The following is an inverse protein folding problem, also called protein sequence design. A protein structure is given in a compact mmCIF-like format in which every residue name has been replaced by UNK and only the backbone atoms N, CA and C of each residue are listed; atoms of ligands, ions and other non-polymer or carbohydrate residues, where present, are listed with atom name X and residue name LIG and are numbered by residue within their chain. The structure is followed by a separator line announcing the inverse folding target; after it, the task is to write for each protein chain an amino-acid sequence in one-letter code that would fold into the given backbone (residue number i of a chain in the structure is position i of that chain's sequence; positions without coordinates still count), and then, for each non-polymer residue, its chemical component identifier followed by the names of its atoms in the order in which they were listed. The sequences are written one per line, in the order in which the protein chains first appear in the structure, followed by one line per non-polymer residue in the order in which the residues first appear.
data_IF_649965428318
#
_entry.id   IF_649965428318
#
_cell.length_a   1.000
_cell.length_b   1.000
_cell.length_c   1.000
_cell.angle_alpha   90.00
_cell.angle_beta   90.00
_cell.angle_gamma   90.00
#
_symmetry.space_group_name_H-M   'P 1'
#
loop_
_entity.id
_entity.type
_entity.pdbx_description
1 polymer ?
#
# COMPACT_ATOMS: atom_id res chain seq x y z
N UNK A 1 -24.73 -1.35 -8.66
CA UNK A 1 -24.34 -0.88 -9.40
C UNK A 1 -25.23 -1.55 -10.47
N UNK A 2 -25.24 -2.71 -11.10
CA UNK A 2 -25.59 -3.17 -12.35
C UNK A 2 -26.99 -2.60 -12.84
N UNK A 3 -28.02 -3.25 -11.89
CA UNK A 3 -29.27 -2.16 -11.74
C UNK A 3 -29.46 -1.27 -12.42
N UNK A 4 -28.78 -0.19 -11.37
CA UNK A 4 -28.85 1.68 -11.95
C UNK A 4 -28.41 1.56 -13.71
N UNK A 5 -27.10 1.00 -13.94
CA UNK A 5 -26.82 1.46 -15.23
C UNK A 5 -27.21 0.85 -16.20
N UNK A 6 -28.33 -0.31 -15.75
CA UNK A 6 -29.25 -1.07 -17.06
C UNK A 6 -30.57 -0.09 -17.10
N UNK A 7 -31.04 0.02 -16.15
CA UNK A 7 -32.54 0.19 -15.51
C UNK A 7 -32.77 1.55 -14.96
N UNK A 8 -31.86 2.19 -14.80
CA UNK A 8 -31.99 3.45 -14.27
C UNK A 8 -31.00 4.82 -15.41
N UNK A 9 -30.84 4.41 -16.63
CA UNK A 9 -29.75 5.68 -17.53
C UNK A 9 -30.77 6.81 -17.64
N UNK A 10 -32.16 6.85 -17.63
CA UNK A 10 -32.84 8.59 -17.58
C UNK A 10 -32.53 8.92 -16.53
N UNK A 11 -32.90 8.66 -15.66
CA UNK A 11 -32.66 9.04 -14.05
C UNK A 11 -31.37 9.09 -13.75
N UNK A 12 -29.98 8.81 -14.59
CA UNK A 12 -28.95 9.00 -14.26
C UNK A 12 -27.73 9.79 -15.31
N UNK A 13 -28.72 10.45 -16.23
CA UNK A 13 -28.26 10.73 -17.65
C UNK A 13 -27.16 9.72 -18.26
N UNK A 14 -27.42 8.91 -18.16
CA UNK A 14 -26.78 7.69 -18.69
C UNK A 14 -25.26 7.27 -17.94
N UNK A 15 -24.85 7.51 -16.75
CA UNK A 15 -24.11 7.07 -15.88
C UNK A 15 -23.38 5.16 -16.31
N UNK A 16 -22.00 5.10 -16.78
CA UNK A 16 -22.05 3.74 -16.92
C UNK A 16 -21.58 3.10 -15.46
N UNK A 17 -21.21 1.74 -15.73
CA UNK A 17 -20.76 0.72 -14.42
C UNK A 17 -19.20 1.27 -13.88
N UNK A 18 -18.66 2.21 -14.37
CA UNK A 18 -17.14 2.60 -13.93
C UNK A 18 -17.89 4.08 -13.30
N UNK A 19 -18.64 4.51 -13.69
CA UNK A 19 -18.78 6.01 -12.86
C UNK A 19 -19.37 5.41 -11.70
N UNK A 20 -20.37 4.99 -11.89
CA UNK A 20 -21.31 3.94 -10.58
C UNK A 20 -20.24 3.76 -9.71
N UNK A 21 -19.53 3.10 -9.84
CA UNK A 21 -18.40 2.76 -9.25
C UNK A 21 -17.75 3.20 -8.03
N UNK A 22 -17.07 4.38 -9.56
CA UNK A 22 -16.25 5.57 -8.56
C UNK A 22 -17.11 6.37 -7.68
N UNK A 23 -18.30 6.52 -7.95
CA UNK A 23 -19.26 7.36 -7.26
C UNK A 23 -19.71 6.22 -6.29
N UNK A 24 -19.67 5.34 -6.13
CA UNK A 24 -20.29 4.21 -4.35
C UNK A 24 -18.90 4.51 -4.12
N UNK A 25 -17.80 4.33 -4.38
CA UNK A 25 -16.85 4.55 -3.36
C UNK A 25 -16.27 6.14 -2.87
N UNK A 26 -16.43 6.86 -3.81
CA UNK A 26 -16.23 7.98 -2.92
C UNK A 26 -17.35 8.64 -2.00
N UNK A 27 -18.75 7.98 -2.14
CA UNK A 27 -19.87 8.44 -1.44
C UNK A 27 -19.45 7.55 -0.23
N UNK A 28 -19.27 6.46 -0.20
CA UNK A 28 -18.64 5.87 1.25
C UNK A 28 -17.77 6.57 2.22
N UNK A 29 -16.89 6.90 1.48
CA UNK A 29 -15.13 7.58 1.72
C UNK A 29 -16.02 9.17 2.42
N UNK A 30 -16.58 10.00 1.40
CA UNK A 30 -16.87 11.49 2.21
C UNK A 30 -18.18 11.15 2.97
N UNK A 31 -18.96 10.16 3.48
CA UNK A 31 -19.92 10.13 4.22
C UNK A 31 -18.77 9.98 5.57
N UNK A 32 -17.70 8.58 5.24
CA UNK A 32 -17.11 8.68 6.80
C UNK A 32 -16.40 9.80 7.14
N UNK A 33 -15.86 10.55 6.11
CA UNK A 33 -15.15 11.55 6.11
C UNK A 33 -16.71 13.01 7.19
N UNK A 34 -17.47 12.87 6.36
CA UNK A 34 -18.55 13.78 7.67
C UNK A 34 -19.10 13.36 8.74
N UNK A 35 -18.93 12.10 8.78
CA UNK A 35 -19.32 11.51 9.80
C UNK A 35 -17.83 11.51 11.47
N UNK A 36 -17.04 11.92 11.27
CA UNK A 36 -15.71 12.04 11.26
C UNK A 36 -15.94 13.17 11.86
N UNK A 37 -16.04 14.36 10.70
CA UNK A 37 -16.17 15.81 11.10
C UNK A 37 -17.32 16.03 12.16
N UNK A 38 -18.03 15.57 12.35
CA UNK A 38 -19.10 15.43 13.43
C UNK A 38 -18.76 15.33 14.55
N UNK A 39 -18.19 13.81 14.82
CA UNK A 39 -17.50 13.43 15.71
C UNK A 39 -16.25 14.43 16.64
N UNK A 40 -15.72 15.27 15.46
CA UNK A 40 -14.81 16.48 16.32
C UNK A 40 -15.41 17.44 16.50
N UNK A 41 -16.38 18.01 15.89
CA UNK A 41 -17.14 19.38 16.21
C UNK A 41 -17.60 19.21 17.58
N UNK A 42 -18.31 17.52 17.86
CA UNK A 42 -19.06 17.40 19.39
C UNK A 42 -17.70 17.26 20.43
N UNK A 43 -16.89 16.82 20.15
CA UNK A 43 -15.55 16.73 20.53
C UNK A 43 -15.03 17.98 21.54
N UNK A 44 -15.11 19.02 20.34
CA UNK A 44 -14.41 20.43 20.70
C UNK A 44 -15.48 21.06 21.16
N UNK A 45 -16.72 21.39 21.29
CA UNK A 45 -18.16 21.60 21.35
C UNK A 45 -18.24 21.33 23.13
N UNK A 46 -17.74 19.83 23.47
CA UNK A 46 -18.23 19.51 24.95
C UNK A 46 -16.80 20.03 25.92
N UNK A 47 -16.10 20.43 24.88
CA UNK A 47 -14.79 21.19 25.86
C UNK A 47 -14.79 22.81 26.25
N UNK A 48 -16.18 23.37 25.19
CA UNK A 48 -15.84 24.60 25.48
C UNK A 48 -15.16 25.66 24.27
N UNK A 49 -14.24 24.72 23.32
CA UNK A 49 -13.29 25.19 22.53
C UNK A 49 -14.12 25.20 21.11
N UNK A 50 -15.03 25.28 20.95
CA UNK A 50 -15.23 25.61 18.88
C UNK A 50 -15.76 26.93 19.21
N UNK A 51 -14.84 27.68 18.53
CA UNK A 51 -15.00 28.97 18.01
C UNK A 51 -16.22 28.85 16.72
N UNK A 52 -16.23 30.35 16.17
CA UNK A 52 -17.16 30.26 14.96
C UNK A 52 -15.78 30.40 13.90
N UNK A 53 -14.60 30.17 14.17
CA UNK A 53 -13.35 30.73 13.04
C UNK A 53 -12.57 29.08 12.95
N UNK A 54 -13.43 28.32 13.90
CA UNK A 54 -12.44 26.59 14.45
C UNK A 54 -13.66 26.00 13.57
N UNK A 55 -14.83 26.07 13.41
CA UNK A 55 -16.14 25.51 13.09
C UNK A 55 -16.04 26.02 11.78
N UNK A 56 -15.52 26.94 10.76
CA UNK A 56 -15.62 27.28 10.08
C UNK A 56 -14.21 26.42 9.12
N UNK A 57 -13.39 26.35 9.78
CA UNK A 57 -12.29 25.64 9.33
C UNK A 57 -12.43 24.03 9.13
N UNK A 58 -13.14 23.48 10.29
CA UNK A 58 -13.54 22.14 10.30
C UNK A 58 -14.31 21.55 9.04
N UNK A 59 -15.73 22.54 8.91
CA UNK A 59 -16.37 22.27 7.61
C UNK A 59 -15.94 22.25 6.50
N UNK A 60 -14.86 23.30 6.24
CA UNK A 60 -14.07 23.49 5.28
C UNK A 60 -12.81 22.06 4.51
N UNK A 61 -12.60 21.33 5.83
CA UNK A 61 -11.63 20.63 5.70
C UNK A 61 -12.26 19.38 4.35
N UNK A 62 -11.67 19.09 3.68
CA UNK A 62 -11.45 18.13 2.49
C UNK A 62 -11.23 16.92 2.66
N UNK A 63 -10.11 16.63 3.17
CA UNK A 63 -9.76 15.30 4.05
C UNK A 63 -9.53 15.05 5.30
N UNK A 64 -9.55 13.58 5.53
CA UNK A 64 -9.08 12.89 6.78
C UNK A 64 -8.16 13.18 7.08
N UNK A 65 -7.20 13.98 6.63
CA UNK A 65 -5.95 13.92 7.26
C UNK A 65 -5.86 15.48 7.66
N UNK A 66 -6.89 16.03 7.24
CA UNK A 66 -6.82 17.59 7.31
C UNK A 66 -7.43 18.12 8.41
N UNK A 67 -8.83 17.22 8.58
CA UNK A 67 -9.57 17.47 10.09
C UNK A 67 -9.05 16.63 11.03
N UNK A 68 -8.20 15.86 11.14
CA UNK A 68 -7.43 14.95 12.32
C UNK A 68 -6.39 16.00 12.60
N UNK A 69 -5.48 16.94 11.74
CA UNK A 69 -4.72 18.13 12.39
C UNK A 69 -5.17 18.98 13.10
N UNK A 70 -6.51 19.49 12.47
CA UNK A 70 -7.33 20.47 12.83
C UNK A 70 -7.48 20.26 14.67
N UNK A 71 -8.14 18.78 14.35
CA UNK A 71 -8.59 18.08 16.05
C UNK A 71 -7.20 17.81 16.77
N UNK A 72 -5.92 17.87 16.43
CA UNK A 72 -5.30 17.71 17.51
C UNK A 72 -4.51 17.91 18.40
N UNK A 73 -4.69 19.39 18.74
CA UNK A 73 -5.10 20.37 19.65
C UNK A 73 -5.87 19.60 20.66
N UNK A 74 -7.10 19.07 20.43
CA UNK A 74 -8.24 19.30 21.02
C UNK A 74 -8.27 17.48 21.63
N UNK A 75 -7.71 17.12 20.89
CA UNK A 75 -7.68 15.31 20.87
C UNK A 75 -7.06 14.82 22.67
N UNK A 76 -7.89 14.29 23.39
CA UNK A 76 -7.38 13.65 24.57
C UNK A 76 -6.22 13.50 24.20
N UNK A 77 -4.74 13.78 25.30
CA UNK A 77 -3.91 13.28 25.50
C UNK A 77 -3.26 12.62 26.84
N UNK A 78 -2.58 11.93 26.67
CA UNK A 78 -1.65 11.26 27.95
C UNK A 78 -0.71 12.78 28.58
N UNK A 79 -0.38 12.46 29.55
CA UNK A 79 0.36 13.09 30.68
C UNK A 79 1.73 13.43 29.42
N UNK A 80 1.60 14.79 28.89
CA UNK A 80 2.56 14.94 27.79
C UNK A 80 4.11 15.43 29.23
N UNK A 81 5.21 15.53 28.13
CA UNK A 81 6.16 16.37 28.65
C UNK A 81 5.81 18.02 29.10
N UNK A 82 5.16 18.27 28.06
CA UNK A 82 4.20 19.84 27.86
C UNK A 82 3.18 20.22 28.81
N UNK A 83 2.24 19.07 29.06
CA UNK A 83 1.95 18.79 30.34
C UNK A 83 2.05 19.09 31.48
N UNK A 84 3.47 18.11 31.90
CA UNK A 84 4.16 18.31 33.28
C UNK A 84 4.93 19.22 33.41
N UNK A 85 5.35 20.22 32.08
CA UNK A 85 5.72 21.48 32.29
C UNK A 85 5.10 22.81 32.45
N UNK A 86 3.94 22.59 31.66
CA UNK A 86 2.56 23.61 32.60
C UNK A 86 1.98 23.20 33.75
N UNK A 87 1.95 22.20 33.97
CA UNK A 87 1.50 21.79 35.79
C UNK A 87 2.83 22.11 36.58
N UNK A 88 3.94 22.36 36.22
CA UNK A 88 5.15 23.17 36.50
C UNK A 88 5.38 24.53 36.84
N UNK A 89 4.38 24.98 36.11
CA UNK A 89 4.08 26.08 35.85
C UNK A 89 5.35 26.96 34.71
N UNK A 90 5.64 26.39 34.09
CA UNK A 90 6.17 26.91 33.16
C UNK A 90 5.54 27.56 31.79
N UNK A 91 4.29 27.41 31.58
CA UNK A 91 3.79 27.93 30.72
C UNK A 91 4.06 29.30 30.26
N UNK A 92 3.83 30.28 31.22
CA UNK A 92 4.45 31.56 31.42
C UNK A 92 5.31 31.82 30.96
N UNK A 93 6.60 31.02 31.41
CA UNK A 93 8.07 31.49 30.17
C UNK A 93 7.60 30.80 28.96
N UNK A 94 7.18 30.36 28.60
CA UNK A 94 7.13 29.88 26.78
C UNK A 94 6.19 31.14 26.45
N UNK A 95 5.31 31.72 27.09
CA UNK A 95 4.66 32.50 26.44
C UNK A 95 5.33 34.14 26.46
N UNK A 96 6.45 33.69 27.66
CA UNK A 96 7.05 35.66 27.49
C UNK A 96 8.07 35.77 26.97
N UNK A 97 8.66 34.32 26.09
CA UNK A 97 9.59 34.14 25.42
C UNK A 97 9.27 34.40 23.95
N UNK A 98 7.60 33.77 23.49
CA UNK A 98 6.71 34.22 22.98
C UNK A 98 6.21 35.52 22.50
N UNK A 99 6.12 36.70 23.04
CA UNK A 99 5.71 37.56 23.36
C UNK A 99 6.54 38.74 23.20
N UNK A 100 7.83 38.46 23.45
CA UNK A 100 9.51 39.22 23.63
C UNK A 100 10.32 38.80 23.24
N UNK A 101 10.73 38.89 21.96
CA UNK A 101 12.03 38.51 21.58
C UNK A 101 13.70 39.03 22.07
N UNK A 102 13.21 39.96 22.20
CA UNK A 102 14.28 41.31 23.03
C UNK A 102 14.73 40.43 24.71
N UNK A 103 13.80 39.67 25.45
CA UNK A 103 14.62 39.24 26.30
C UNK A 103 15.27 37.86 26.30
N UNK A 104 16.24 38.01 27.09
CA UNK A 104 17.47 36.56 27.42
C UNK A 104 16.72 35.49 27.46
N UNK A 105 16.22 34.06 27.30
CA UNK A 105 15.53 33.37 27.62
C UNK A 105 16.05 32.64 28.83
N UNK A 106 17.46 32.66 29.06
CA UNK A 106 18.20 32.13 30.25
C UNK A 106 18.07 32.74 31.42
N UNK A 107 17.41 34.32 31.50
CA UNK A 107 17.43 35.18 32.58
C UNK A 107 16.30 34.94 32.71
N UNK A 108 15.08 35.06 31.95
CA UNK A 108 13.83 34.82 32.51
C UNK A 108 13.60 33.48 32.96
N UNK A 109 14.13 32.69 32.77
CA UNK A 109 14.29 31.49 33.08
C UNK A 109 14.76 31.19 34.76
N UNK A 110 15.55 31.96 34.95
CA UNK A 110 15.44 32.26 36.32
C UNK A 110 14.63 32.41 37.27
N UNK A 111 13.25 32.91 37.69
CA UNK A 111 12.00 33.43 37.81
C UNK A 111 11.46 32.40 38.49
N UNK A 112 11.49 30.96 37.33
CA UNK A 112 10.93 29.70 37.40
C UNK A 112 11.72 28.52 37.70
N UNK A 113 12.47 28.50 38.35
CA UNK A 113 13.23 28.00 39.16
C UNK A 113 12.85 27.82 40.77
N UNK A 114 12.41 26.42 41.00
CA UNK A 114 11.71 25.99 42.42
C UNK A 114 11.87 24.52 42.42
N UNK A 115 11.31 23.86 43.76
CA UNK A 115 11.78 22.44 44.07
C UNK A 115 11.31 21.59 42.96
N UNK A 116 10.19 22.04 42.46
CA UNK A 116 10.14 21.01 40.86
C UNK A 116 10.71 20.80 39.27
N UNK A 117 11.45 22.69 39.40
CA UNK A 117 12.19 22.59 38.52
C UNK A 117 13.81 23.19 38.52
N UNK A 118 14.60 22.75 38.86
CA UNK A 118 15.64 22.15 39.85
C UNK A 118 17.12 23.24 39.18
N UNK A 119 17.02 23.96 37.95
CA UNK A 119 17.84 24.55 37.48
C UNK A 119 16.84 25.79 36.36
N UNK A 120 17.78 26.42 35.55
CA UNK A 120 17.35 27.31 34.54
C UNK A 120 17.09 26.29 33.11
N UNK A 121 18.18 25.57 32.97
CA UNK A 121 18.40 24.25 31.82
C UNK A 121 17.04 23.41 31.60
N UNK A 122 16.40 22.94 33.19
CA UNK A 122 15.15 22.26 33.24
C UNK A 122 13.79 23.00 32.51
N UNK A 123 14.21 24.37 33.01
CA UNK A 123 12.91 25.76 32.98
C UNK A 123 12.90 26.16 31.50
N UNK A 124 13.82 25.98 30.73
CA UNK A 124 14.16 25.91 29.18
C UNK A 124 13.43 25.31 28.37
N UNK A 125 13.90 23.78 28.54
CA UNK A 125 13.61 22.57 28.72
C UNK A 125 12.38 22.30 28.35
N UNK A 126 11.76 22.58 29.51
CA UNK A 126 9.97 22.35 29.63
C UNK A 126 9.21 23.05 29.09
N UNK A 127 9.84 24.88 28.32
CA UNK A 127 9.83 25.41 27.67
C UNK A 127 9.61 25.14 26.38
N UNK A 128 10.40 24.44 25.68
CA UNK A 128 10.50 24.00 24.68
C UNK A 128 9.75 23.05 24.40
N UNK A 129 9.47 22.07 25.29
CA UNK A 129 8.62 20.95 24.71
C UNK A 129 6.93 21.46 25.31
N UNK A 130 6.28 22.78 25.76
CA UNK A 130 5.42 23.16 25.68
C UNK A 130 5.67 23.80 24.02
N UNK A 131 6.42 24.52 23.61
CA UNK A 131 6.39 25.47 22.43
C UNK A 131 6.48 24.20 21.32
N UNK A 132 7.36 23.47 21.26
CA UNK A 132 7.40 21.93 20.64
C UNK A 132 5.87 21.28 20.11
N UNK A 133 5.24 20.99 21.33
CA UNK A 133 3.95 20.65 21.23
C UNK A 133 2.52 21.55 20.56
N UNK A 134 3.01 23.10 20.91
CA UNK A 134 2.01 24.15 20.54
C UNK A 134 2.59 23.78 18.32
N UNK A 135 3.67 23.73 18.58
CA UNK A 135 3.92 23.93 16.91
C UNK A 135 3.63 22.78 16.01
N UNK A 136 3.70 21.65 16.66
CA UNK A 136 3.55 20.37 16.04
C UNK A 136 2.19 20.31 16.20
N UNK A 137 1.10 21.13 16.53
CA UNK A 137 -0.29 21.07 16.49
C UNK A 137 -0.96 21.69 15.37
N UNK A 138 -0.05 22.74 15.49
CA UNK A 138 -0.55 23.80 14.05
C UNK A 138 -1.11 23.07 12.55
N UNK A 139 -2.02 23.09 12.67
CA UNK A 139 -2.68 22.86 11.31
C UNK A 139 -2.20 22.64 10.00
N UNK A 140 -2.29 24.56 10.27
CA UNK A 140 -1.97 25.36 8.87
C UNK A 140 -0.60 24.89 8.72
N UNK A 141 0.22 25.01 9.45
CA UNK A 141 2.05 24.48 9.60
C UNK A 141 2.36 23.26 8.85
N UNK A 142 1.74 22.07 9.92
CA UNK A 142 1.47 20.86 9.40
C UNK A 142 1.25 20.33 7.53
N UNK A 143 -0.02 21.25 7.39
CA UNK A 143 -0.46 21.11 6.27
C UNK A 143 0.66 21.21 5.01
N UNK A 144 1.33 23.06 5.19
CA UNK A 144 2.25 23.27 4.36
C UNK A 144 3.22 22.47 4.72
N UNK A 145 4.35 21.66 5.22
CA UNK A 145 5.16 20.96 5.67
C UNK A 145 4.91 19.64 4.96
N UNK A 146 3.93 19.04 5.39
CA UNK A 146 3.35 17.79 3.98
C UNK A 146 3.52 17.89 3.09
N UNK A 147 2.86 19.42 2.16
CA UNK A 147 2.38 19.67 0.88
C UNK A 147 4.29 19.64 0.30
N UNK A 148 5.23 20.37 1.17
CA UNK A 148 6.17 20.60 1.17
C UNK A 148 7.37 19.21 0.89
N UNK A 149 7.20 18.12 1.66
CA UNK A 149 7.61 16.74 1.79
C UNK A 149 7.10 16.19 0.52
N UNK A 150 5.71 15.84 -0.01
CA UNK A 150 5.23 15.00 -0.97
C UNK A 150 5.78 15.69 -1.95
N UNK A 151 5.95 16.89 -2.47
CA UNK A 151 6.93 17.50 -3.71
C UNK A 151 8.36 17.22 -3.56
N UNK A 152 9.49 17.50 -2.26
CA UNK A 152 10.22 17.31 -2.41
C UNK A 152 11.40 16.28 -1.53
N UNK A 153 10.14 15.45 -1.18
CA UNK A 153 11.02 14.72 -0.13
C UNK A 153 11.57 13.55 -1.23
N UNK A 154 12.50 12.37 -0.94
CA UNK A 154 13.11 11.64 -1.40
C UNK A 154 12.38 10.59 -0.44
N UNK A 155 12.44 9.11 -0.95
CA UNK A 155 12.37 7.68 -0.74
C UNK A 155 13.65 6.77 -0.87
N UNK A 156 14.18 6.70 0.67
CA UNK A 156 15.21 6.00 0.59
C UNK A 156 15.06 4.56 1.11
N UNK A 157 15.74 3.43 0.60
CA UNK A 157 15.80 2.29 0.87
C UNK A 157 17.49 1.61 1.05
N UNK A 158 17.62 0.86 2.38
CA UNK A 158 18.81 0.95 2.52
C UNK A 158 18.65 -0.99 3.29
N UNK A 159 19.60 -1.95 3.05
CA UNK A 159 19.88 -2.77 3.71
C UNK A 159 19.97 -2.52 5.09
N UNK A 160 19.47 -3.53 5.86
CA UNK A 160 19.87 -3.88 7.35
C UNK A 160 21.04 -4.58 7.28
N UNK A 161 21.92 -4.23 8.40
CA UNK A 161 23.66 -4.77 8.28
C UNK A 161 23.14 -6.06 8.24
N UNK A 162 23.76 -7.49 7.93
CA UNK A 162 23.79 -8.62 8.04
C UNK A 162 23.06 -9.24 7.19
N UNK A 163 21.76 -8.51 6.67
CA UNK A 163 20.74 -9.39 5.91
C UNK A 163 21.30 -9.27 4.57
N UNK A 164 21.99 -9.15 4.04
CA UNK A 164 22.56 -8.78 2.12
C UNK A 164 21.95 -10.09 1.61
N UNK A 165 22.58 -11.56 2.09
CA UNK A 165 22.31 -12.26 1.29
C UNK A 165 21.15 -13.49 1.33
N UNK A 166 20.56 -13.33 2.72
CA UNK A 166 19.29 -13.53 2.74
C UNK A 166 17.74 -13.08 2.12
N UNK A 167 18.65 -11.11 1.97
CA UNK A 167 17.81 -10.14 1.19
C UNK A 167 18.15 -10.32 -0.60
N UNK A 168 18.57 -11.33 -0.96
CA UNK A 168 19.06 -10.93 -2.68
C UNK A 168 17.88 -11.12 -3.17
N UNK A 169 16.77 -10.92 -3.09
CA UNK A 169 15.77 -10.84 -3.57
C UNK A 169 15.26 -9.22 -4.04
N UNK A 170 15.95 -8.27 -3.00
CA UNK A 170 15.43 -7.30 -2.69
C UNK A 170 16.75 -5.96 -3.22
N UNK A 171 18.49 -6.90 -3.75
CA UNK A 171 19.45 -6.28 -4.20
C UNK A 171 19.03 -5.06 -4.97
N UNK A 172 18.08 -5.19 -5.44
CA UNK A 172 17.68 -3.08 -6.40
C UNK A 172 17.58 -2.63 -5.39
N UNK A 173 17.54 -2.61 -3.92
CA UNK A 173 16.86 -1.87 -3.13
C UNK A 173 17.61 -1.44 -1.69
N UNK A 174 19.04 -2.12 -2.12
CA UNK A 174 19.66 -2.21 -0.72
C UNK A 174 20.19 -0.74 -0.65
N UNK A 175 20.29 0.26 -1.30
CA UNK A 175 20.59 1.53 -1.32
C UNK A 175 20.12 2.08 -2.68
N UNK A 176 18.91 2.35 -2.54
CA UNK A 176 17.93 2.74 -3.38
C UNK A 176 17.60 4.42 -2.64
N UNK A 177 17.40 5.57 -3.64
CA UNK A 177 16.77 6.97 -3.52
C UNK A 177 16.42 7.16 -5.02
N UNK A 178 14.97 7.50 -4.28
CA UNK A 178 14.03 8.00 -5.54
C UNK A 178 13.49 9.62 -4.91
N UNK A 179 12.58 9.84 -6.16
CA UNK A 179 11.81 10.86 -5.22
C UNK A 179 10.50 10.70 -5.26
N UNK A 180 10.07 10.79 -3.82
CA UNK A 180 8.65 10.56 -3.20
C UNK A 180 7.51 10.37 -4.15
N UNK A 181 7.56 11.74 -4.53
CA UNK A 181 6.31 12.27 -5.22
C UNK A 181 5.88 10.79 -6.73
N UNK A 182 7.32 10.37 -6.93
CA UNK A 182 7.31 9.90 -8.59
C UNK A 182 7.64 7.92 -8.43
N UNK A 183 7.23 7.78 -6.96
CA UNK A 183 7.97 6.54 -6.96
C UNK A 183 6.67 5.50 -7.37
N UNK A 184 6.65 4.25 -8.28
CA UNK A 184 6.06 3.40 -8.63
C UNK A 184 5.26 2.32 -7.96
N UNK A 185 4.29 2.06 -8.01
CA UNK A 185 3.31 0.91 -7.07
C UNK A 185 3.95 -0.05 -7.18
N UNK A 186 4.47 -0.87 -7.94
CA UNK A 186 5.25 -2.06 -7.87
C UNK A 186 6.83 -1.89 -6.78
N UNK A 187 7.49 -0.83 -7.02
CA UNK A 187 8.43 -0.27 -6.12
C UNK A 187 8.64 0.13 -4.74
N UNK A 188 7.18 0.66 -4.30
CA UNK A 188 7.10 1.02 -3.61
C UNK A 188 6.77 -0.57 -2.39
N UNK A 189 5.84 -1.13 -3.22
CA UNK A 189 5.23 -2.48 -2.78
C UNK A 189 6.48 -3.37 -2.30
N UNK A 190 7.22 -3.12 -3.41
CA UNK A 190 8.70 -4.48 -3.30
C UNK A 190 9.52 -3.89 -2.04
N UNK A 191 9.71 -2.62 -1.65
CA UNK A 191 10.13 -1.71 -0.97
C UNK A 191 9.79 -1.84 0.83
N UNK A 192 8.55 -1.70 0.77
CA UNK A 192 7.68 -1.58 1.65
C UNK A 192 7.67 -3.26 1.94
N UNK A 193 7.73 -4.30 1.09
CA UNK A 193 7.98 -6.17 1.68
C UNK A 193 9.25 -6.28 2.17
N UNK A 194 10.17 -5.04 1.60
CA UNK A 194 11.46 -6.13 2.27
C UNK A 194 11.82 -5.51 3.44
N UNK A 195 10.64 -3.97 4.18
CA UNK A 195 10.45 -3.76 5.25
C UNK A 195 10.19 -4.62 6.41
N UNK A 196 9.22 -5.11 5.57
CA UNK A 196 7.82 -5.66 6.45
C UNK A 196 9.23 -7.44 7.13
N UNK A 197 9.78 -7.78 5.81
CA UNK A 197 10.54 -9.11 5.67
C UNK A 197 11.78 -8.82 6.52
N UNK A 198 11.71 -7.43 7.55
CA UNK A 198 12.98 -6.83 8.01
C UNK A 198 14.48 -6.61 7.41
N UNK A 199 15.07 -7.06 6.17
CA UNK A 199 15.67 -6.57 5.08
C UNK A 199 16.01 -5.59 4.59
N UNK A 200 15.17 -4.57 4.86
CA UNK A 200 15.26 -2.84 4.31
C UNK A 200 14.45 -2.20 5.36
N UNK A 201 15.52 -0.93 5.81
CA UNK A 201 14.77 -0.40 6.43
C UNK A 201 14.67 1.02 4.85
N UNK A 202 13.66 1.86 5.36
CA UNK A 202 12.94 2.60 4.85
C UNK A 202 13.21 3.99 5.67
N UNK A 203 13.22 4.99 4.86
CA UNK A 203 12.70 6.40 4.95
C UNK A 203 12.59 7.62 4.36
N UNK A 204 11.88 8.54 4.67
CA UNK A 204 11.74 9.91 3.48
C UNK A 204 12.41 10.88 4.38
N UNK A 205 13.22 11.20 3.54
CA UNK A 205 14.98 12.17 3.73
C UNK A 205 13.95 13.79 2.77
N UNK A 206 13.81 14.77 3.44
CA UNK A 206 13.77 16.27 2.85
C UNK A 206 15.58 16.79 2.95
N UNK A 207 15.59 17.69 2.43
CA UNK A 207 16.49 19.18 2.23
C UNK A 207 18.01 18.30 2.96
N UNK A 208 18.47 17.07 2.58
CA UNK A 208 19.27 16.06 2.53
C UNK A 208 20.64 16.97 2.21
N UNK A 209 20.01 17.20 0.87
CA UNK A 209 21.15 17.82 -0.14
C UNK A 209 21.70 19.37 0.09
N UNK A 210 20.63 19.79 0.77
CA UNK A 210 20.44 21.84 1.35
C UNK A 210 21.65 22.16 2.84
N UNK A 211 22.67 22.64 2.38
CA UNK A 211 23.78 23.37 2.68
C UNK A 211 23.69 23.88 4.02
N UNK A 212 22.04 24.84 3.73
CA UNK A 212 21.74 26.02 4.53
C UNK A 212 21.93 25.49 5.68
N UNK A 213 22.71 26.77 6.51
CA UNK A 213 22.53 26.57 8.28
C UNK A 213 21.79 25.93 8.89
N UNK A 214 20.19 26.90 8.34
CA UNK A 214 18.64 26.59 9.01
C UNK A 214 18.27 25.84 8.03
N UNK A 215 17.35 25.14 8.12
CA UNK A 215 16.93 23.53 6.77
C UNK A 215 15.52 24.58 5.96
N UNK A 216 15.34 24.36 4.93
CA UNK A 216 13.86 24.91 4.28
C UNK A 216 12.48 24.10 5.10
N UNK A 217 12.53 23.17 5.81
CA UNK A 217 11.23 23.28 6.88
C UNK A 217 11.22 23.50 8.12
N UNK A 218 12.53 23.89 8.68
CA UNK A 218 12.89 25.00 9.71
C UNK A 218 12.16 26.11 9.56
N UNK A 219 12.72 26.84 8.41
CA UNK A 219 11.98 28.03 8.15
C UNK A 219 10.53 28.10 7.98
N UNK A 220 10.58 27.28 7.43
CA UNK A 220 9.11 27.12 7.10
C UNK A 220 8.06 27.24 9.36
N UNK A 221 8.85 26.23 9.91
CA UNK A 221 8.45 26.65 11.30
C UNK A 221 8.37 28.06 11.90
N UNK A 222 10.01 28.72 11.67
CA UNK A 222 9.73 29.68 11.91
C UNK A 222 9.25 30.85 11.38
N UNK A 223 8.82 30.97 10.11
CA UNK A 223 7.71 31.61 9.48
C UNK A 223 6.67 31.81 9.88
N UNK A 224 6.13 30.70 10.13
CA UNK A 224 4.67 30.51 11.02
C UNK A 224 4.07 30.78 12.17
N UNK A 225 5.97 31.30 13.01
CA UNK A 225 5.37 32.01 14.11
C UNK A 225 6.48 33.21 14.32
N UNK A 226 6.39 33.63 13.48
CA UNK A 226 7.75 35.03 12.96
C UNK A 226 8.59 34.85 13.74
N UNK A 227 9.19 33.61 14.12
CA UNK A 227 10.50 33.93 14.80
C UNK A 227 11.80 34.48 13.61
N UNK A 228 12.46 35.49 14.21
CA UNK A 228 13.54 36.47 13.77
C UNK A 228 14.84 35.41 13.55
N UNK A 229 16.07 36.08 13.55
CA UNK A 229 17.55 35.57 13.97
C UNK A 229 18.61 36.16 14.49
N UNK A 230 18.24 37.51 14.86
CA UNK A 230 19.17 38.54 15.47
C UNK A 230 18.97 38.77 17.14
N UNK A 231 17.71 38.23 17.86
CA UNK A 231 17.54 38.73 18.78
C UNK A 231 17.42 37.21 19.77
N UNK A 232 18.17 37.88 21.11
CA UNK A 232 17.92 36.37 22.06
C UNK A 232 17.06 35.86 21.94
N UNK A 233 15.93 35.80 22.31
CA UNK A 233 14.57 34.97 21.96
C UNK A 233 14.70 34.41 20.84
N UNK A 234 14.95 34.71 19.69
CA UNK A 234 14.92 34.81 18.10
C UNK A 234 15.65 33.27 18.09
N UNK A 235 16.87 33.63 18.58
CA UNK A 235 17.99 32.33 18.77
C UNK A 235 17.42 30.92 19.47
N UNK A 236 17.35 30.97 19.96
CA UNK A 236 16.60 29.99 21.10
C UNK A 236 15.63 29.31 20.43
N UNK A 237 14.40 30.34 20.18
CA UNK A 237 13.47 29.48 19.53
C UNK A 237 13.73 29.14 18.11
N UNK A 238 14.79 29.58 17.17
CA UNK A 238 15.15 28.65 16.60
C UNK A 238 15.50 27.43 16.99
N UNK A 239 16.77 27.05 17.77
CA UNK A 239 16.65 25.83 18.33
C UNK A 239 15.61 24.82 18.25
N UNK A 240 14.39 25.63 19.06
CA UNK A 240 12.95 25.29 19.19
C UNK A 240 12.61 24.87 18.28
N UNK A 241 12.65 25.56 17.20
CA UNK A 241 11.74 25.36 15.61
C UNK A 241 12.54 23.58 14.60
N UNK A 242 14.00 23.78 14.96
CA UNK A 242 14.71 22.52 14.71
C UNK A 242 14.68 21.23 15.38
N UNK A 243 14.35 21.53 16.47
CA UNK A 243 13.98 19.97 17.86
C UNK A 243 12.55 19.87 17.60
N UNK A 244 11.43 20.67 17.42
CA UNK A 244 10.64 20.42 17.09
C UNK A 244 10.19 19.70 15.59
N UNK A 245 11.04 20.24 14.62
CA UNK A 245 11.24 19.93 13.50
C UNK A 245 12.02 17.62 13.68
N UNK A 246 12.68 17.79 14.03
CA UNK A 246 13.74 16.37 14.38
C UNK A 246 12.81 15.36 15.28
N UNK A 247 12.14 15.93 16.26
CA UNK A 247 11.70 15.01 17.03
C UNK A 247 10.03 14.97 16.68
N UNK A 248 9.04 15.40 16.33
CA UNK A 248 7.53 15.93 16.79
C UNK A 248 7.54 15.79 14.96
N UNK A 249 7.64 16.42 14.00
CA UNK A 249 6.88 16.89 12.54
C UNK A 249 7.76 15.62 11.47
N UNK A 250 8.72 15.88 11.85
CA UNK A 250 9.19 14.60 10.72
C UNK A 250 8.62 13.54 11.20
N UNK A 251 8.80 13.04 12.08
CA UNK A 251 8.43 11.46 12.41
C UNK A 251 6.82 11.19 12.13
N UNK A 252 6.07 12.44 12.53
CA UNK A 252 4.54 12.35 12.37
C UNK A 252 4.37 12.16 10.44
N UNK A 253 5.03 13.50 9.90
CA UNK A 253 4.61 13.29 8.28
C UNK A 253 5.41 12.98 7.25
N UNK A 254 6.62 12.01 8.25
CA UNK A 254 7.05 10.48 7.56
C UNK A 254 5.92 9.35 7.61
N UNK A 255 5.63 8.88 8.81
CA UNK A 255 4.38 8.17 8.82
C UNK A 255 2.91 8.07 7.88
N UNK A 256 2.93 9.60 7.91
CA UNK A 256 1.67 10.12 6.92
C UNK A 256 1.55 9.92 5.42
N UNK A 257 2.79 10.38 5.33
CA UNK A 257 3.78 9.95 3.88
C UNK A 257 4.05 8.70 3.49
N UNK A 258 4.34 7.64 4.51
CA UNK A 258 4.25 6.51 4.10
C UNK A 258 3.13 5.59 3.88
N UNK A 259 2.02 6.07 4.86
CA UNK A 259 0.91 5.58 4.83
C UNK A 259 -0.08 5.80 3.28
N UNK A 260 0.18 7.18 2.96
CA UNK A 260 -0.18 7.45 1.84
C UNK A 260 0.05 6.79 0.38
N UNK A 261 1.33 6.82 0.58
CA UNK A 261 2.35 6.18 -0.84
C UNK A 261 2.07 4.90 -0.40
N UNK A 262 1.28 3.95 0.54
CA UNK A 262 1.08 2.44 0.52
C UNK A 262 -0.08 2.49 -0.06
N UNK A 263 -1.11 3.48 0.17
CA UNK A 263 -2.82 3.46 -0.02
C UNK A 263 -2.58 3.75 -1.69
N UNK A 264 -1.63 4.63 -2.37
CA UNK A 264 -1.79 4.51 -3.52
C UNK A 264 -1.01 3.63 -4.17
N UNK A 265 0.00 2.93 -4.08
CA UNK A 265 0.77 1.71 -4.38
C UNK A 265 -0.17 0.46 -4.15
N UNK A 266 -1.12 0.53 -3.30
CA UNK A 266 -2.22 -1.37 -3.35
C UNK A 266 -3.19 -0.89 -4.24
N UNK A 267 -3.92 0.31 -4.55
CA UNK A 267 -4.94 0.89 -5.10
C UNK A 267 -4.14 0.49 -6.55
N UNK A 268 -3.57 1.34 -7.34
CA UNK A 268 -3.18 0.88 -8.11
C UNK A 268 -2.28 -0.59 -8.66
N UNK A 269 -2.61 -1.32 -8.31
CA UNK A 269 -1.85 -2.89 -7.86
C UNK A 269 -3.21 -3.28 -8.24
N UNK A 270 -3.91 -3.22 -6.92
CA UNK A 270 -5.69 -3.41 -7.24
C UNK A 270 -6.56 -3.26 -8.53
N UNK A 271 -5.71 -2.49 -9.01
CA UNK A 271 -6.80 -1.79 -10.21
C UNK A 271 -6.24 -2.70 -11.66
N UNK A 272 -4.72 -2.69 -11.66
CA UNK A 272 -4.21 -3.60 -12.55
C UNK A 272 -4.93 -5.26 -12.09
N UNK A 273 -4.49 -5.79 -10.83
CA UNK A 273 -5.28 -6.89 -10.77
C UNK A 273 -6.62 -7.19 -11.24
N UNK A 274 -7.60 -6.36 -10.96
CA UNK A 274 -8.61 -5.94 -11.12
C UNK A 274 -9.38 -6.15 -13.02
N UNK A 275 -8.45 -5.93 -13.46
CA UNK A 275 -8.01 -5.27 -14.99
C UNK A 275 -8.07 -6.56 -15.51
N UNK A 276 -6.72 -7.31 -15.25
CA UNK A 276 -6.60 -8.76 -15.54
C UNK A 276 -7.76 -9.89 -15.33
N UNK A 277 -8.56 -9.79 -14.10
CA UNK A 277 -9.22 -10.74 -13.69
C UNK A 277 -10.87 -10.15 -14.90
N UNK A 278 -11.08 -9.33 -15.04
CA UNK A 278 -12.15 -8.90 -16.00
C UNK A 278 -12.00 -9.55 -17.33
N UNK A 279 -10.46 -9.31 -17.98
CA UNK A 279 -10.50 -9.44 -18.95
C UNK A 279 -9.96 -11.45 -19.07
N UNK A 280 -9.63 -11.89 -18.00
CA UNK A 280 -9.68 -13.49 -17.80
C UNK A 280 -11.76 -13.91 -18.01
N UNK A 281 -12.27 -13.38 -17.20
CA UNK A 281 -13.73 -13.71 -17.31
C UNK A 281 -14.35 -13.38 -17.79
N UNK A 282 -14.29 -12.30 -18.94
CA UNK A 282 -14.27 -12.36 -20.17
C UNK A 282 -13.96 -12.82 -21.99
N UNK A 283 -12.66 -13.97 -21.86
CA UNK A 283 -12.33 -14.47 -22.37
C UNK A 283 -13.47 -15.44 -23.14
N UNK A 284 -13.12 -15.14 -24.53
CA UNK A 284 -14.08 -15.91 -25.64
C UNK A 284 -14.55 -17.17 -24.75
N UNK A 285 -15.50 -17.89 -24.77
CA UNK A 285 -15.65 -19.19 -24.26
C UNK A 285 -15.56 -20.00 -26.01
N UNK A 286 -14.55 -21.08 -25.64
CA UNK A 286 -14.10 -22.09 -26.48
C UNK A 286 -15.12 -23.00 -27.29
N UNK A 287 -16.27 -23.08 -26.40
CA UNK A 287 -17.66 -23.54 -26.65
C UNK A 287 -17.96 -25.16 -26.31
N UNK A 288 -18.87 -26.31 -26.65
CA UNK A 288 -19.22 -27.31 -25.90
C UNK A 288 -18.64 -28.23 -27.08
N UNK A 289 -16.93 -28.03 -26.81
CA UNK A 289 -15.97 -28.92 -27.20
C UNK A 289 -15.42 -29.73 -26.66
N UNK A 290 -14.73 -31.15 -26.76
CA UNK A 290 -14.37 -32.25 -26.11
C UNK A 290 -12.66 -31.65 -25.90
N UNK A 291 -12.50 -31.18 -24.65
CA UNK A 291 -11.20 -31.20 -24.36
C UNK A 291 -10.57 -31.39 -23.35
N UNK A 292 -8.74 -31.41 -23.43
CA UNK A 292 -7.80 -32.38 -22.63
C UNK A 292 -7.25 -31.31 -21.86
N UNK A 293 -7.28 -31.23 -20.51
CA UNK A 293 -6.45 -30.24 -19.63
C UNK A 293 -5.29 -30.97 -19.48
N UNK A 294 -4.01 -29.91 -19.94
CA UNK A 294 -2.95 -30.69 -19.27
C UNK A 294 -2.48 -28.93 -18.48
N UNK A 295 -2.54 -29.57 -16.88
CA UNK A 295 -1.68 -29.17 -15.92
C UNK A 295 -0.34 -29.41 -15.91
N UNK A 296 0.90 -28.20 -16.57
CA UNK A 296 2.25 -28.84 -16.35
C UNK A 296 2.96 -29.30 -15.23
N UNK A 297 4.02 -29.95 -15.17
CA UNK A 297 4.60 -30.23 -14.20
C UNK A 297 5.98 -30.60 -14.57
N UNK A 298 7.38 -30.89 -13.94
CA UNK A 298 7.96 -31.10 -13.74
C UNK A 298 8.60 -32.47 -13.27
N UNK A 299 9.07 -32.18 -11.92
CA UNK A 299 8.88 -33.29 -11.22
C UNK A 299 7.85 -34.21 -10.71
N UNK A 300 7.13 -33.85 -10.61
CA UNK A 300 5.76 -34.06 -10.51
C UNK A 300 5.28 -34.74 -11.78
N UNK A 301 5.28 -34.60 -12.95
CA UNK A 301 4.69 -35.08 -13.95
C UNK A 301 3.47 -33.72 -14.44
N UNK A 302 3.05 -34.41 -15.94
CA UNK A 302 1.43 -33.16 -16.32
C UNK A 302 0.73 -33.93 -15.49
N UNK A 303 -0.20 -32.86 -15.14
CA UNK A 303 -1.76 -34.28 -14.94
C UNK A 303 -2.30 -33.71 -16.29
N UNK A 304 -3.39 -34.38 -16.57
CA UNK A 304 -3.96 -35.04 -17.64
C UNK A 304 -5.54 -34.86 -17.27
N UNK A 305 -6.77 -34.30 -17.60
CA UNK A 305 -8.26 -34.81 -17.69
C UNK A 305 -8.50 -34.58 -19.00
N UNK A 306 -9.31 -35.18 -19.18
CA UNK A 306 -10.76 -34.95 -20.73
C UNK A 306 -11.86 -34.68 -19.74
N UNK A 307 -12.22 -34.03 -20.59
CA UNK A 307 -13.98 -33.32 -20.34
C UNK A 307 -14.30 -33.59 -21.52
N UNK A 308 -15.92 -33.81 -21.99
CA UNK A 308 -16.77 -33.86 -23.27
C UNK A 308 -17.38 -32.69 -23.47
N UNK A 309 -18.11 -32.15 -24.21
CA UNK A 309 -18.45 -30.68 -24.85
C UNK A 309 -19.73 -30.45 -23.47
N UNK A 310 -19.90 -31.24 -22.47
CA UNK A 310 -20.91 -30.64 -21.97
C UNK A 310 -20.29 -30.20 -20.22
N UNK A 311 -18.71 -30.44 -20.19
CA UNK A 311 -17.73 -30.26 -19.03
C UNK A 311 -17.51 -31.72 -17.98
N UNK A 312 -18.33 -32.93 -18.59
CA UNK A 312 -18.37 -34.11 -17.98
C UNK A 312 -16.75 -34.30 -17.98
N UNK A 313 -16.29 -35.12 -16.89
CA UNK A 313 -14.86 -35.54 -16.67
C UNK A 313 -15.19 -37.18 -17.41
N UNK A 314 -14.60 -37.61 -18.69
CA UNK A 314 -13.78 -38.47 -19.14
C UNK A 314 -13.06 -39.65 -18.20
N UNK A 315 -11.80 -38.73 -18.70
CA UNK A 315 -10.41 -39.94 -17.50
C UNK A 315 -9.60 -38.63 -16.86
N UNK A 316 -8.69 -39.42 -16.12
CA UNK A 316 -7.81 -37.89 -15.57
C UNK A 316 -6.12 -39.50 -15.79
N UNK A 317 -5.39 -38.88 -16.07
CA UNK A 317 -3.72 -39.98 -15.94
C UNK A 317 -2.60 -38.56 -15.33
N UNK A 318 -1.75 -39.17 -15.13
CA UNK A 318 -0.64 -38.07 -14.97
C UNK A 318 0.51 -38.85 -15.65
N UNK A 319 1.36 -37.84 -16.35
CA UNK A 319 2.10 -38.17 -17.31
C UNK A 319 3.87 -37.74 -17.24
N UNK A 320 4.62 -38.01 -17.39
CA UNK A 320 6.15 -37.67 -16.56
C UNK A 320 6.86 -37.32 -18.24
N UNK A 321 7.18 -36.39 -19.06
CA UNK A 321 7.74 -36.29 -20.15
C UNK A 321 8.93 -35.57 -19.97
N UNK A 322 9.25 -35.51 -18.77
CA UNK A 322 10.43 -34.42 -18.13
C UNK A 322 11.23 -34.99 -16.79
N UNK A 323 11.82 -34.53 -16.73
CA UNK A 323 12.80 -35.00 -15.37
C UNK A 323 12.24 -35.34 -13.94
N UNK A 324 12.48 -36.41 -13.04
CA UNK A 324 13.23 -37.17 -13.28
C UNK A 324 13.28 -38.43 -14.22
N UNK A 325 11.76 -38.57 -14.64
CA UNK A 325 11.59 -40.24 -15.91
C UNK A 325 12.13 -39.31 -17.70
N UNK A 326 11.97 -38.54 -17.67
CA UNK A 326 12.45 -38.27 -19.05
C UNK A 326 11.18 -39.07 -20.56
N UNK A 327 10.14 -39.35 -20.01
CA UNK A 327 9.09 -40.32 -20.69
C UNK A 327 8.68 -39.48 -21.96
N UNK A 328 9.35 -38.80 -23.06
CA UNK A 328 8.38 -38.28 -23.82
C UNK A 328 7.91 -39.06 -24.60
N UNK A 329 8.42 -39.99 -25.43
CA UNK A 329 7.58 -40.63 -26.40
C UNK A 329 6.52 -41.51 -25.86
N UNK A 330 6.67 -42.00 -24.34
CA UNK A 330 5.04 -42.77 -24.07
C UNK A 330 4.53 -41.84 -23.12
N UNK A 331 4.63 -40.48 -22.70
CA UNK A 331 3.59 -39.24 -22.64
C UNK A 331 2.95 -38.74 -24.11
N UNK A 332 4.03 -38.70 -24.91
CA UNK A 332 3.39 -38.20 -26.71
C UNK A 332 2.36 -39.74 -26.88
N UNK A 333 2.97 -41.21 -26.64
CA UNK A 333 1.72 -42.12 -27.41
C UNK A 333 0.51 -42.00 -26.49
N UNK A 334 0.31 -41.72 -25.21
CA UNK A 334 -1.04 -41.78 -24.26
C UNK A 334 -1.26 -40.83 -24.37
N UNK A 335 -1.07 -39.08 -24.56
CA UNK A 335 -2.29 -38.10 -25.17
C UNK A 335 -2.64 -38.05 -26.59
N UNK A 336 -1.60 -39.07 -27.26
CA UNK A 336 -2.23 -39.23 -28.85
C UNK A 336 -3.62 -40.54 -28.49
N UNK A 337 -3.17 -41.31 -27.52
CA UNK A 337 -4.54 -42.33 -27.87
C UNK A 337 -5.86 -41.53 -26.94
N UNK A 338 -5.56 -40.74 -26.03
CA UNK A 338 -7.02 -40.24 -25.22
C UNK A 338 -7.25 -39.26 -26.48
N UNK A 339 -6.52 -38.57 -27.10
CA UNK A 339 -7.07 -37.70 -27.94
C UNK A 339 -8.27 -38.51 -28.89
N UNK A 340 -7.60 -39.60 -29.13
CA UNK A 340 -8.46 -40.80 -30.35
C UNK A 340 -9.69 -40.91 -29.66
N UNK A 341 -9.39 -41.62 -28.57
CA UNK A 341 -10.73 -41.90 -27.84
C UNK A 341 -11.63 -41.67 -27.47
N UNK A 342 -11.41 -40.34 -26.60
CA UNK A 342 -12.63 -39.30 -26.15
C UNK A 342 -13.01 -38.51 -27.33
N UNK A 343 -12.40 -38.76 -29.14
CA UNK A 343 -12.56 -37.52 -29.92
C UNK A 343 -11.79 -35.93 -29.95
N UNK A 344 -10.71 -35.98 -29.04
CA UNK A 344 -10.79 -34.26 -28.25
C UNK A 344 -10.48 -33.57 -29.18
N UNK A 345 -10.99 -32.58 -29.22
CA UNK A 345 -10.96 -31.04 -30.00
C UNK A 345 -10.16 -30.17 -29.55
N UNK A 346 -10.02 -29.67 -28.39
CA UNK A 346 -9.11 -28.59 -28.07
C UNK A 346 -7.98 -29.26 -27.34
N UNK A 347 -7.07 -28.44 -26.82
CA UNK A 347 -5.96 -29.30 -25.41
C UNK A 347 -5.63 -27.75 -24.82
N UNK A 348 -6.26 -27.93 -23.72
CA UNK A 348 -5.88 -26.23 -22.54
C UNK A 348 -4.38 -26.78 -22.08
N UNK A 349 -3.52 -25.94 -22.36
CA UNK A 349 -2.24 -26.21 -21.56
C UNK A 349 -2.24 -25.07 -20.68
N UNK A 350 -2.02 -25.32 -19.05
CA UNK A 350 -1.59 -24.71 -18.06
C UNK A 350 -0.84 -23.48 -18.54
N UNK A 351 -0.07 -22.30 -17.35
CA UNK A 351 0.88 -21.08 -17.89
C UNK A 351 1.35 -21.44 -17.30
N UNK A 352 1.96 -22.12 -16.09
CA UNK A 352 2.72 -21.93 -14.87
C UNK A 352 4.19 -22.77 -15.54
N UNK A 353 4.72 -23.68 -14.40
CA UNK A 353 6.21 -24.68 -14.62
C UNK A 353 5.56 -25.64 -15.65
N UNK A 354 7.03 -25.60 -16.35
CA UNK A 354 6.92 -26.21 -17.55
C UNK A 354 5.65 -26.81 -18.71
N UNK A 355 5.24 -25.23 -18.91
CA UNK A 355 4.35 -24.79 -19.43
C UNK A 355 4.86 -24.88 -20.82
N UNK A 356 5.82 -24.41 -21.06
CA UNK A 356 6.77 -24.02 -22.47
C UNK A 356 7.05 -25.38 -23.12
N UNK A 357 7.64 -26.21 -22.10
CA UNK A 357 8.45 -27.72 -22.38
C UNK A 357 6.75 -28.51 -22.79
N UNK A 358 5.95 -28.40 -22.40
CA UNK A 358 4.33 -29.10 -22.41
C UNK A 358 3.85 -28.55 -23.94
N UNK A 359 4.35 -27.14 -23.86
CA UNK A 359 3.74 -27.07 -25.60
C UNK A 359 4.03 -27.33 -26.42
N UNK A 360 5.42 -27.41 -26.10
CA UNK A 360 6.67 -27.95 -27.24
C UNK A 360 5.87 -29.63 -27.34
N UNK A 361 6.40 -30.49 -26.49
CA UNK A 361 5.65 -30.98 -26.33
C UNK A 361 4.41 -31.80 -27.23
N UNK A 362 3.68 -30.96 -27.04
CA UNK A 362 2.16 -31.46 -27.61
C UNK A 362 2.47 -30.85 -28.68
N UNK A 363 2.80 -29.81 -28.92
CA UNK A 363 3.33 -29.40 -30.58
C UNK A 363 3.75 -30.59 -31.46
N UNK A 364 5.05 -31.02 -30.95
CA UNK A 364 5.81 -32.09 -31.83
C UNK A 364 4.87 -33.20 -31.49
N UNK A 365 3.99 -34.00 -30.95
CA UNK A 365 3.18 -34.63 -30.99
C UNK A 365 2.10 -34.50 -31.97
N UNK A 366 1.46 -33.60 -32.20
CA UNK A 366 0.43 -33.36 -33.19
C UNK A 366 1.38 -33.18 -34.38
N UNK A 367 2.46 -32.62 -34.61
CA UNK A 367 2.90 -32.65 -35.69
C UNK A 367 3.18 -34.46 -36.60
N UNK A 368 3.09 -35.53 -35.29
CA UNK A 368 3.72 -36.47 -35.68
C UNK A 368 2.72 -37.03 -35.99
N UNK A 369 1.09 -36.66 -36.19
CA UNK A 369 0.18 -37.36 -35.84
C UNK A 369 -0.29 -37.24 -37.47
N UNK A 370 -0.67 -38.57 -37.92
CA UNK A 370 -0.73 -39.20 -38.94
C UNK A 370 -1.87 -38.22 -39.66
N UNK A 371 -2.06 -37.37 -41.23
CA UNK A 371 -3.09 -37.16 -41.70
C UNK A 371 -4.44 -37.92 -42.19
N UNK A 372 -4.60 -38.63 -42.01
CA UNK A 372 -5.49 -39.72 -42.02
C UNK A 372 -6.39 -39.73 -41.04
N UNK A 373 -5.86 -39.95 -39.80
CA UNK A 373 -6.39 -39.64 -38.52
C UNK A 373 -7.76 -38.80 -37.81
N UNK A 374 -8.11 -38.03 -38.92
CA UNK A 374 -9.08 -37.11 -38.11
C UNK A 374 -8.07 -35.78 -38.17
N UNK A 375 -9.42 -35.30 -37.82
CA UNK A 375 -9.04 -33.32 -37.55
C UNK A 375 -8.15 -33.15 -36.25
N UNK A 376 -6.64 -32.64 -36.13
CA UNK A 376 -6.06 -32.32 -35.49
C UNK A 376 -6.43 -31.10 -34.34
N UNK A 377 -6.62 -31.94 -32.57
CA UNK A 377 -6.93 -30.92 -32.16
C UNK A 377 -6.11 -29.69 -32.02
N UNK A 378 -7.03 -28.53 -31.59
CA UNK A 378 -6.63 -26.86 -31.05
C UNK A 378 -5.86 -27.22 -30.23
N UNK A 379 -4.56 -26.42 -30.08
CA UNK A 379 -3.34 -26.32 -28.72
C UNK A 379 -3.96 -24.67 -27.92
N UNK A 380 -4.67 -24.62 -27.17
CA UNK A 380 -4.17 -23.19 -26.37
C UNK A 380 -3.81 -22.70 -24.99
N UNK A 381 -2.91 -21.86 -24.87
CA UNK A 381 -2.64 -21.79 -23.83
C UNK A 381 -3.60 -21.09 -22.53
N UNK A 382 -3.66 -21.57 -21.31
CA UNK A 382 -4.57 -20.92 -20.65
C UNK A 382 -4.04 -20.28 -19.35
N UNK A 383 -4.53 -19.71 -18.43
CA UNK A 383 -3.98 -19.11 -17.10
C UNK A 383 -4.43 -20.37 -16.32
N UNK A 384 -3.32 -20.54 -15.37
CA UNK A 384 -3.33 -21.90 -14.36
C UNK A 384 -4.04 -21.06 -13.04
N UNK A 385 -4.43 -19.33 -13.09
CA UNK A 385 -4.52 -18.83 -11.70
C UNK A 385 -5.96 -19.23 -10.92
N UNK A 386 -5.22 -19.71 -10.02
CA UNK A 386 -6.64 -20.43 -8.85
C UNK A 386 -7.09 -21.75 -9.45
N UNK A 387 -6.39 -22.41 -10.38
CA UNK A 387 -6.81 -23.76 -10.40
C UNK A 387 -6.05 -24.67 -8.95
N UNK A 388 -4.75 -24.72 -8.19
CA UNK A 388 -4.21 -24.65 -7.22
C UNK A 388 -5.36 -24.50 -6.60
N UNK A 389 -6.24 -23.28 -6.03
CA UNK A 389 -7.00 -23.17 -5.27
C UNK A 389 -8.06 -23.83 -5.12
N UNK A 390 -8.82 -23.72 -6.47
CA UNK A 390 -9.76 -24.70 -6.45
C UNK A 390 -9.42 -26.14 -6.15
N UNK A 391 -8.87 -26.68 -6.61
CA UNK A 391 -8.11 -28.29 -6.55
C UNK A 391 -7.87 -28.70 -4.85
N UNK A 392 -7.93 -27.66 -3.83
CA UNK A 392 -7.76 -27.92 -2.41
C UNK A 392 -9.01 -27.19 -1.98
N UNK A 393 -9.79 -26.99 -3.06
CA UNK A 393 -11.51 -25.90 -2.21
C UNK A 393 -12.34 -27.63 -1.31
N UNK A 394 -13.48 -27.40 -1.02
CA UNK A 394 -14.28 -28.07 -0.51
C UNK A 394 -15.22 -28.32 -1.30
N UNK A 395 -15.42 -27.55 -2.21
CA UNK A 395 -16.39 -27.39 -3.38
C UNK A 395 -15.41 -28.57 -4.80
N UNK A 396 -14.20 -28.05 -5.20
CA UNK A 396 -13.90 -29.41 -5.89
C UNK A 396 -13.68 -30.96 -5.76
N UNK A 397 -13.22 -30.79 -4.16
CA UNK A 397 -13.58 -32.31 -2.93
C UNK A 397 -15.20 -33.19 -3.24
N UNK A 398 -16.17 -32.10 -2.93
CA UNK A 398 -17.66 -32.24 -3.30
C UNK A 398 -17.75 -32.67 -4.75
N UNK A 399 -17.33 -32.05 -5.69
CA UNK A 399 -17.51 -32.63 -7.15
C UNK A 399 -16.53 -33.63 -7.41
N UNK A 400 -15.79 -33.87 -7.27
CA UNK A 400 -14.91 -34.88 -7.14
C UNK A 400 -13.55 -35.97 -6.05
N UNK A 401 -14.92 -36.43 -5.07
CA UNK A 401 -14.66 -37.01 -4.30
C UNK A 401 -13.54 -38.14 -4.34
N UNK A 402 -13.63 -38.65 -5.43
CA UNK A 402 -12.56 -40.08 -5.95
C UNK A 402 -11.22 -40.06 -6.64
N UNK A 403 -11.31 -38.24 -6.84
CA UNK A 403 -9.86 -37.73 -7.51
C UNK A 403 -9.16 -37.23 -6.48
N UNK A 404 -7.62 -37.42 -6.65
CA UNK A 404 -6.77 -36.75 -6.09
C UNK A 404 -6.11 -34.92 -6.48
N UNK A 405 -6.43 -34.51 -5.35
CA UNK A 405 -5.90 -33.32 -4.98
C UNK A 405 -5.27 -32.77 -6.51
N UNK A 406 -3.81 -33.08 -6.87
CA UNK A 406 -3.21 -33.08 -7.99
C UNK A 406 -3.86 -32.96 -9.59
N UNK A 407 -4.86 -33.47 -9.44
CA UNK A 407 -5.52 -34.38 -10.69
C UNK A 407 -6.94 -33.37 -10.86
N UNK A 408 -7.42 -32.58 -9.92
CA UNK A 408 -8.42 -31.77 -9.96
C UNK A 408 -8.68 -30.64 -10.51
N UNK A 409 -6.92 -29.91 -10.75
CA UNK A 409 -6.43 -28.57 -11.42
C UNK A 409 -6.70 -28.73 -12.77
N UNK A 410 -5.90 -29.85 -13.36
CA UNK A 410 -6.67 -30.28 -14.96
C UNK A 410 -7.88 -30.47 -15.28
#
# INVERSE_FOLDING_TARGET
VPFVARYRKEVTGGLDDTQLRDLAERLAYLRELDARRDTILGSIREQGKLTEELEGKIVAATTKAELEDIYLPYKPKRRTKAEIARERGLGPLAEAILANRSLVPAELALAYVNEEVADTKAALEGARDILSEQFAENADLVGKLRSYMKERAFMRARVVDGKQEAGAKFSDYFDHVERWANVPSHRALAMLRGRNEEVLSLDIEVDADDTSPVKPVERMIANAYAIGGSLPGDRWLMEVAGWTWRIKLSLHLTLDLMRDLRERAEEEAIHVFARNLKDLLLAAPAGSRATMGLDPGIRTGVKVAVVDGTGKVLTTTTVYPFPPRNDVRGTQAELAKLIRLHKVELISIGNGTGSRETEKLVADMLSDMPADGGPKPLKVIVSEAGASVYSASATAAAEFPGLDVSLRGA
#
